data_IF_193462395215
#
_entry.id   IF_193462395215
#
_cell.length_a   1.000
_cell.length_b   1.000
_cell.length_c   1.000
_cell.angle_alpha   90.00
_cell.angle_beta   90.00
_cell.angle_gamma   90.00
#
_symmetry.space_group_name_H-M   'P 1'
#
loop_
_entity.id
_entity.type
_entity.pdbx_description
1 polymer ?
#
# COMPACT_ATOMS: atom_id res chain seq x y z
N UNK A 1 14.58 38.82 8.47
CA UNK A 1 13.73 38.36 7.35
C UNK A 1 12.31 37.53 8.35
N UNK A 2 11.37 38.17 7.90
CA UNK A 2 9.68 37.85 8.66
C UNK A 2 9.83 36.42 8.59
N UNK A 3 9.44 35.64 9.40
CA UNK A 3 8.99 33.63 9.31
C UNK A 3 7.40 34.31 9.21
N UNK A 4 7.40 34.14 8.24
CA UNK A 4 5.80 33.64 7.26
C UNK A 4 5.00 32.82 8.47
N UNK A 5 3.76 33.43 8.92
CA UNK A 5 2.76 32.59 9.62
C UNK A 5 2.64 31.51 8.56
N UNK A 6 2.65 30.16 9.35
CA UNK A 6 2.26 28.54 8.71
C UNK A 6 1.18 28.74 7.69
N UNK A 7 1.74 29.08 6.44
CA UNK A 7 0.35 28.80 5.21
C UNK A 7 -0.74 27.89 5.71
N UNK A 8 -1.59 28.15 6.01
CA UNK A 8 -3.21 27.65 6.11
C UNK A 8 -3.81 27.36 4.88
N UNK A 9 -3.20 27.69 4.09
CA UNK A 9 -4.20 28.00 2.26
C UNK A 9 -3.23 27.01 1.67
N UNK A 10 -4.26 25.91 0.58
CA UNK A 10 -3.37 25.07 -0.48
C UNK A 10 -2.65 25.96 -1.07
N UNK A 11 -1.38 25.61 -1.42
CA UNK A 11 -0.66 26.01 -2.30
C UNK A 11 -1.26 25.63 -3.52
N UNK A 12 -2.30 26.22 -4.65
CA UNK A 12 -2.52 25.63 -5.51
C UNK A 12 -1.91 25.61 -7.00
N UNK A 13 -0.94 26.32 -6.93
CA UNK A 13 -0.12 26.16 -8.00
C UNK A 13 1.29 25.00 -8.07
N UNK A 14 1.18 25.23 -6.79
CA UNK A 14 2.60 23.98 -6.61
C UNK A 14 1.85 22.51 -6.39
N UNK A 15 0.64 22.44 -5.87
CA UNK A 15 -0.04 21.08 -5.81
C UNK A 15 -1.10 20.98 -7.06
N UNK A 16 -1.18 22.06 -8.25
CA UNK A 16 -2.31 22.12 -9.07
C UNK A 16 -2.77 20.40 -9.58
N UNK A 17 -1.26 19.87 -9.85
CA UNK A 17 -1.61 18.40 -10.28
C UNK A 17 -1.97 17.19 -9.42
N UNK A 18 -1.85 17.14 -7.85
CA UNK A 18 -1.66 16.58 -7.15
C UNK A 18 -3.47 16.72 -6.51
N UNK A 19 -3.98 18.34 -6.79
CA UNK A 19 -5.29 18.27 -5.95
C UNK A 19 -5.65 17.62 -7.16
N UNK A 20 -5.79 17.36 -8.57
CA UNK A 20 -6.21 16.84 -9.73
C UNK A 20 -6.82 15.53 -9.35
N UNK A 21 -5.81 14.91 -8.98
CA UNK A 21 -5.88 13.11 -8.32
C UNK A 21 -6.25 13.19 -6.87
N UNK A 22 -5.77 13.98 -5.65
CA UNK A 22 -6.33 13.86 -4.35
C UNK A 22 -7.56 14.51 -4.01
N UNK A 23 -8.22 15.55 -4.56
CA UNK A 23 -9.31 16.76 -4.37
C UNK A 23 -8.47 17.48 -3.12
N UNK A 24 -9.46 18.32 -2.99
CA UNK A 24 -8.90 19.28 -1.96
C UNK A 24 -9.41 19.29 -0.59
N UNK A 25 -10.39 18.25 0.00
CA UNK A 25 -10.65 17.34 1.10
C UNK A 25 -9.40 16.37 1.51
N UNK A 26 -9.23 15.87 0.85
CA UNK A 26 -8.14 14.83 1.23
C UNK A 26 -6.52 15.75 1.31
N UNK A 27 -6.10 16.29 0.37
CA UNK A 27 -4.73 17.39 0.63
C UNK A 27 -4.90 18.29 1.91
N UNK A 28 -6.14 18.67 2.39
CA UNK A 28 -6.28 19.17 4.11
C UNK A 28 -6.22 17.86 4.98
N UNK A 29 -6.60 16.84 4.83
CA UNK A 29 -6.63 16.03 5.71
C UNK A 29 -4.72 15.66 5.44
N UNK A 30 -3.92 15.38 4.67
CA UNK A 30 -2.60 15.63 4.52
C UNK A 30 -1.65 16.27 5.28
N UNK A 31 -1.98 17.61 5.36
CA UNK A 31 -1.46 18.64 5.91
C UNK A 31 -1.82 18.82 7.35
N UNK A 32 -2.58 17.63 7.77
CA UNK A 32 -2.53 17.54 9.10
C UNK A 32 -1.98 16.16 9.77
N UNK A 33 -1.16 15.37 8.98
CA UNK A 33 -0.91 13.91 9.06
C UNK A 33 0.36 14.10 9.35
N UNK A 34 0.95 13.54 10.30
CA UNK A 34 2.19 13.13 10.97
C UNK A 34 2.94 11.87 10.80
N UNK A 35 3.63 11.75 9.96
CA UNK A 35 4.34 10.17 9.44
C UNK A 35 5.83 10.01 10.21
N UNK A 36 5.53 9.37 10.54
CA UNK A 36 7.03 8.24 11.55
C UNK A 36 7.45 7.32 10.44
N UNK A 37 8.63 7.32 9.68
CA UNK A 37 9.42 6.45 9.00
C UNK A 37 10.80 5.75 9.85
N UNK A 38 10.79 4.70 10.29
CA UNK A 38 11.56 3.96 10.75
C UNK A 38 12.25 3.31 9.87
N UNK A 39 13.60 3.51 9.84
CA UNK A 39 14.68 2.39 8.55
C UNK A 39 15.08 3.37 7.46
N UNK A 40 16.00 4.36 7.44
CA UNK A 40 16.37 5.14 6.13
C UNK A 40 17.48 4.16 5.70
N UNK A 41 17.55 3.52 4.81
CA UNK A 41 18.03 2.73 4.07
C UNK A 41 17.55 3.43 2.36
N UNK A 42 17.55 2.52 0.97
CA UNK A 42 16.67 2.74 0.13
C UNK A 42 15.86 2.87 0.22
N UNK A 43 14.73 2.28 0.69
CA UNK A 43 13.40 1.65 0.85
C UNK A 43 12.73 3.22 1.65
N UNK A 44 13.48 3.47 2.83
CA UNK A 44 13.17 4.03 3.54
C UNK A 44 13.69 6.19 2.67
N UNK A 45 14.22 6.25 2.10
CA UNK A 45 14.53 7.62 1.79
C UNK A 45 13.06 7.85 0.09
N UNK A 46 13.29 6.41 -0.38
CA UNK A 46 12.02 6.84 -1.31
C UNK A 46 10.53 6.88 -0.79
N UNK A 47 10.52 6.36 0.30
CA UNK A 47 8.88 6.80 1.17
C UNK A 47 8.92 8.16 1.58
N UNK A 48 10.15 8.04 2.11
CA UNK A 48 10.05 10.02 3.11
C UNK A 48 9.90 10.28 1.91
N UNK A 49 10.98 10.89 1.01
CA UNK A 49 9.93 11.47 -0.74
C UNK A 49 8.96 11.79 -1.12
N UNK A 50 8.22 10.50 -1.15
CA UNK A 50 7.05 10.67 -1.81
C UNK A 50 6.28 11.33 -0.53
N UNK A 51 6.12 10.91 0.28
CA UNK A 51 5.34 11.57 1.59
C UNK A 51 5.48 12.87 2.21
N UNK A 52 7.17 13.51 2.04
CA UNK A 52 7.37 15.08 1.84
C UNK A 52 6.91 15.63 0.45
N UNK A 53 6.49 15.00 -0.12
CA UNK A 53 6.22 15.90 -2.13
C UNK A 53 4.53 15.37 -1.74
N UNK A 54 4.11 14.41 -1.37
CA UNK A 54 2.48 14.27 -1.03
C UNK A 54 2.06 15.17 -0.08
N UNK A 55 2.81 16.25 0.91
CA UNK A 55 2.62 17.62 1.21
C UNK A 55 2.10 17.22 2.62
N UNK A 56 2.07 15.98 3.44
CA UNK A 56 2.22 15.96 4.97
C UNK A 56 2.38 16.74 5.77
N UNK A 57 1.79 16.85 7.36
CA UNK A 57 2.07 18.07 7.94
C UNK A 57 3.85 17.88 8.25
N UNK A 58 3.98 17.01 8.83
CA UNK A 58 5.69 16.17 9.23
C UNK A 58 5.76 15.12 9.10
N UNK A 59 7.53 14.79 8.96
CA UNK A 59 7.53 13.62 8.95
C UNK A 59 9.34 13.34 9.93
N UNK A 60 9.15 12.51 10.56
CA UNK A 60 10.18 12.38 11.23
C UNK A 60 10.65 11.05 10.93
N UNK A 61 12.26 11.07 10.49
CA UNK A 61 12.71 9.68 10.12
C UNK A 61 12.88 9.44 11.72
N UNK A 62 13.69 8.18 11.70
CA UNK A 62 14.01 6.94 12.62
C UNK A 62 14.89 6.07 12.03
N UNK A 63 16.33 6.42 12.60
CA UNK A 63 16.95 5.04 12.54
C UNK A 63 18.11 5.48 13.02
N UNK A 64 18.73 4.05 13.73
CA UNK A 64 20.41 4.19 14.61
C UNK A 64 20.71 3.56 13.87
N UNK A 65 21.17 3.28 12.80
CA UNK A 65 22.32 3.16 11.84
C UNK A 65 23.22 3.81 11.15
N UNK A 66 24.39 3.56 11.71
CA UNK A 66 25.57 4.43 10.72
C UNK A 66 25.55 4.34 9.22
N UNK A 67 25.47 5.13 8.73
CA UNK A 67 25.81 5.27 6.87
C UNK A 67 27.28 4.31 6.52
N UNK A 68 26.96 3.76 5.68
CA UNK A 68 28.09 2.65 5.13
C UNK A 68 27.76 3.30 3.69
N UNK A 69 29.40 3.09 2.75
CA UNK A 69 29.46 3.21 1.55
C UNK A 69 28.25 2.85 0.62
N UNK A 70 27.71 1.11 0.85
CA UNK A 70 26.74 0.76 0.27
C UNK A 70 25.50 1.22 0.24
N UNK A 71 25.35 1.88 1.51
CA UNK A 71 23.80 2.76 1.34
C UNK A 71 23.67 3.92 0.74
N UNK A 72 24.73 4.59 0.18
CA UNK A 72 24.95 5.19 -1.27
C UNK A 72 24.60 4.68 -2.23
N UNK A 73 24.16 3.78 -2.67
CA UNK A 73 23.98 3.21 -3.65
C UNK A 73 22.09 3.14 -4.06
N UNK A 74 21.64 3.03 -3.01
CA UNK A 74 19.98 3.01 -2.83
C UNK A 74 19.45 4.62 -2.24
N UNK A 75 19.82 4.86 -0.94
CA UNK A 75 19.84 6.20 -0.68
C UNK A 75 20.28 7.28 -1.42
N UNK A 76 19.43 7.90 -2.42
CA UNK A 76 20.18 9.02 -3.34
C UNK A 76 20.35 10.40 -2.42
N UNK A 77 19.90 10.28 -1.17
CA UNK A 77 20.36 11.74 -0.12
C UNK A 77 21.59 11.00 0.43
N UNK A 78 22.03 10.39 0.71
CA UNK A 78 23.80 9.99 0.90
C UNK A 78 24.33 10.11 0.42
N UNK A 79 25.87 10.41 0.51
CA UNK A 79 27.31 10.39 -0.08
C UNK A 79 28.03 9.63 1.06
N UNK A 80 29.39 9.56 0.00
CA UNK A 80 30.59 8.86 0.45
C UNK A 80 31.03 10.10 1.81
N UNK A 81 30.99 11.36 1.96
CA UNK A 81 31.02 12.27 2.83
C UNK A 81 30.06 11.61 3.92
N UNK A 82 29.21 11.00 4.12
CA UNK A 82 28.48 11.11 5.34
C UNK A 82 28.64 9.58 6.03
N UNK A 83 29.72 9.13 5.41
CA UNK A 83 30.01 7.53 5.94
C UNK A 83 30.30 7.99 7.68
N UNK A 84 30.09 6.96 8.00
CA UNK A 84 30.20 7.33 9.68
C UNK A 84 29.14 7.80 10.55
N UNK A 85 28.45 8.44 10.36
CA UNK A 85 27.50 9.47 10.59
C UNK A 85 25.92 8.66 10.41
N UNK A 86 25.01 8.96 11.42
CA UNK A 86 23.58 8.30 11.54
C UNK A 86 22.59 8.50 9.83
N UNK A 87 22.37 7.59 9.61
CA UNK A 87 21.76 7.74 8.04
C UNK A 87 20.11 8.97 8.29
N UNK A 88 19.75 8.37 9.43
CA UNK A 88 18.26 9.61 9.41
C UNK A 88 18.73 10.76 9.42
N UNK A 89 19.76 11.29 10.44
CA UNK A 89 20.14 12.55 10.12
C UNK A 89 20.50 13.27 9.23
N UNK A 90 21.33 12.53 8.49
CA UNK A 90 22.47 13.00 7.26
C UNK A 90 21.43 13.20 5.95
N UNK A 91 20.01 12.70 6.29
CA UNK A 91 19.20 13.09 5.44
C UNK A 91 18.41 13.91 5.74
N UNK A 92 18.29 14.53 6.67
CA UNK A 92 17.12 15.73 7.08
C UNK A 92 17.45 16.66 6.31
N UNK A 93 18.82 17.30 6.25
CA UNK A 93 19.12 18.76 5.57
C UNK A 93 18.34 18.73 3.73
N UNK A 94 18.83 17.84 2.87
CA UNK A 94 18.36 17.74 1.79
C UNK A 94 16.82 17.30 1.63
N UNK A 95 16.29 16.30 2.66
CA UNK A 95 14.79 16.19 2.36
C UNK A 95 13.88 17.16 3.09
N UNK A 96 14.33 18.00 3.94
CA UNK A 96 13.50 19.24 4.01
C UNK A 96 13.58 20.63 2.87
N UNK A 97 14.74 20.59 2.20
CA UNK A 97 14.49 21.23 1.00
C UNK A 97 13.68 20.73 -0.11
N UNK A 98 12.99 19.46 -0.48
CA UNK A 98 12.38 19.07 -1.38
C UNK A 98 10.60 19.89 -1.09
N UNK A 99 10.33 20.13 0.51
CA UNK A 99 9.21 20.80 0.38
C UNK A 99 9.26 21.27 1.76
N UNK A 100 9.25 22.61 1.40
CA UNK A 100 9.33 23.64 2.94
C UNK A 100 8.18 23.82 3.49
N UNK A 101 7.42 23.18 2.81
CA UNK A 101 5.60 23.75 3.91
C UNK A 101 5.40 22.11 4.98
N UNK A 102 6.77 20.85 4.42
CA UNK A 102 6.52 19.90 5.03
C UNK A 102 7.58 20.11 6.64
N UNK A 103 7.30 19.74 7.44
CA UNK A 103 8.45 20.13 8.74
C UNK A 103 9.15 18.11 8.77
N UNK A 104 10.22 18.36 8.49
CA UNK A 104 11.31 17.01 8.66
C UNK A 104 12.14 16.81 9.66
N UNK A 105 12.37 15.95 10.52
CA UNK A 105 12.98 15.78 11.81
C UNK A 105 13.54 14.46 11.87
N UNK A 106 14.68 14.45 12.22
CA UNK A 106 15.26 13.19 12.38
C UNK A 106 15.17 12.61 14.69
N UNK A 107 15.53 11.64 14.53
CA UNK A 107 15.50 10.74 16.11
C UNK A 107 16.45 9.60 15.82
N UNK A 108 17.41 9.42 16.59
CA UNK A 108 18.28 8.36 17.12
C UNK A 108 17.86 7.77 17.99
N UNK A 109 18.55 6.32 18.28
CA UNK A 109 18.11 5.31 19.32
C UNK A 109 17.01 4.14 19.06
N UNK A 110 16.58 4.10 20.39
CA UNK A 110 15.36 2.73 20.38
C UNK A 110 14.38 3.12 19.86
N UNK A 111 13.38 2.59 18.56
CA UNK A 111 11.90 2.74 18.56
C UNK A 111 11.17 3.53 19.21
N UNK A 112 10.38 4.38 19.33
CA UNK A 112 9.90 5.94 20.10
C UNK A 112 8.77 4.70 20.10
N UNK A 113 8.20 3.47 20.93
CA UNK A 113 6.70 3.67 21.17
C UNK A 113 6.01 4.48 22.43
N UNK A 114 6.76 4.75 22.81
CA UNK A 114 5.87 5.64 23.91
C UNK A 114 5.26 6.98 23.38
N UNK A 115 5.34 7.35 22.52
CA UNK A 115 4.93 8.57 21.86
C UNK A 115 4.35 8.07 20.25
N UNK A 116 3.43 7.22 20.30
CA UNK A 116 3.13 6.92 18.82
C UNK A 116 2.05 7.31 18.60
N UNK A 117 1.12 7.84 20.12
CA UNK A 117 -0.14 9.15 19.41
C UNK A 117 0.03 10.28 18.61
N UNK A 118 1.50 10.59 18.55
CA UNK A 118 2.28 11.73 17.94
C UNK A 118 1.96 11.83 16.33
N UNK A 119 2.15 10.59 15.92
CA UNK A 119 1.67 10.46 14.41
C UNK A 119 0.43 9.69 13.72
N UNK A 120 0.45 10.03 12.94
CA UNK A 120 -1.08 9.38 12.23
C UNK A 120 -0.78 8.29 11.38
N UNK A 121 0.36 7.99 10.71
CA UNK A 121 0.99 6.43 10.13
C UNK A 121 1.82 6.62 10.39
N UNK A 122 2.96 5.18 10.98
CA UNK A 122 4.25 4.94 11.08
C UNK A 122 4.50 4.00 10.04
N UNK A 123 5.57 3.99 9.45
CA UNK A 123 6.08 3.09 8.59
C UNK A 123 7.11 2.39 8.94
N UNK A 124 7.32 1.57 9.09
CA UNK A 124 8.60 0.30 9.80
C UNK A 124 8.97 -0.12 8.38
N UNK A 125 10.61 0.07 8.09
CA UNK A 125 11.58 -0.81 6.88
C UNK A 125 12.27 -1.30 7.37
N UNK A 126 12.49 -2.78 7.03
CA UNK A 126 13.74 -3.10 7.96
C UNK A 126 13.73 -3.50 9.09
N UNK A 127 12.64 -3.24 10.03
CA UNK A 127 12.43 -3.40 11.26
C UNK A 127 12.33 -5.24 11.30
N UNK A 128 13.22 -5.63 12.66
CA UNK A 128 12.85 -7.11 13.24
C UNK A 128 11.60 -7.12 13.40
N UNK A 129 11.27 -8.70 12.76
CA UNK A 129 10.14 -9.19 13.76
C UNK A 129 9.52 -8.52 15.08
N UNK A 130 10.07 -8.91 15.60
CA UNK A 130 9.73 -8.88 17.58
C UNK A 130 9.26 -7.46 17.62
N UNK A 131 10.10 -6.57 17.37
CA UNK A 131 10.02 -5.30 17.37
C UNK A 131 8.62 -4.87 16.45
N UNK A 132 8.92 -4.88 15.53
CA UNK A 132 7.51 -4.78 14.42
C UNK A 132 6.09 -5.20 15.18
N UNK A 133 6.07 -6.48 15.67
CA UNK A 133 4.61 -6.93 16.51
C UNK A 133 4.75 -5.89 17.65
N UNK A 134 5.39 -5.57 18.21
CA UNK A 134 5.57 -4.61 19.29
C UNK A 134 5.06 -3.33 19.17
N UNK A 135 5.48 -2.83 17.86
CA UNK A 135 4.72 -1.66 17.07
C UNK A 135 3.80 -1.40 16.88
N UNK A 136 3.32 -2.58 15.82
CA UNK A 136 2.02 -2.65 15.41
C UNK A 136 0.69 -3.03 16.37
N UNK A 137 1.34 -3.85 17.75
CA UNK A 137 0.01 -3.70 18.49
C UNK A 137 -0.35 -2.20 19.61
N UNK A 138 1.04 -1.32 19.64
CA UNK A 138 1.22 -0.50 20.22
C UNK A 138 0.24 0.51 19.25
N UNK A 139 0.78 0.45 18.08
CA UNK A 139 -0.67 1.38 17.10
C UNK A 139 -2.19 0.99 17.00
N UNK A 140 -2.30 -0.25 17.22
CA UNK A 140 -3.57 -0.86 17.33
C UNK A 140 -4.21 -0.20 18.26
N UNK A 141 -3.01 -0.19 19.78
CA UNK A 141 -3.85 0.22 21.21
C UNK A 141 -3.66 1.40 21.97
N UNK A 142 -3.31 2.70 20.34
CA UNK A 142 -3.57 4.34 20.91
C UNK A 142 -4.62 4.66 21.06
N UNK A 143 -5.08 5.56 21.75
CA UNK A 143 -6.07 6.40 21.76
C UNK A 143 -6.65 6.64 20.58
N UNK A 144 -5.93 7.10 20.11
CA UNK A 144 -6.43 7.97 18.30
C UNK A 144 -5.34 6.33 17.16
N UNK A 145 -6.27 5.84 17.09
CA UNK A 145 -5.79 4.96 15.71
C UNK A 145 -4.67 5.48 14.36
N UNK A 146 -3.63 4.98 15.02
CA UNK A 146 -1.93 4.67 14.11
C UNK A 146 -2.33 3.80 13.03
N UNK A 147 -1.96 4.12 11.75
CA UNK A 147 -1.85 3.43 10.66
C UNK A 147 -0.76 2.96 10.98
N UNK A 148 -0.18 1.15 10.74
CA UNK A 148 1.22 0.62 10.65
C UNK A 148 1.07 -0.17 9.40
N UNK A 149 2.75 0.38 9.01
CA UNK A 149 3.00 -0.33 7.36
C UNK A 149 4.17 -0.81 7.85
N UNK A 150 4.52 -2.35 7.53
CA UNK A 150 5.86 -2.28 7.10
C UNK A 150 5.66 -3.05 5.94
N UNK A 151 7.20 -2.10 5.29
CA UNK A 151 7.71 -2.90 4.04
C UNK A 151 9.37 -3.28 4.20
N UNK A 152 9.48 -3.73 3.35
CA UNK A 152 11.34 -4.87 3.18
C UNK A 152 11.72 -4.95 1.48
N UNK A 153 12.37 -4.74 1.48
CA UNK A 153 13.04 -4.97 -0.02
C UNK A 153 14.37 -6.06 0.16
N UNK A 154 14.60 -6.71 -0.32
CA UNK A 154 15.39 -7.76 -0.15
C UNK A 154 16.32 -8.64 -1.62
N UNK A 155 17.14 -7.71 -2.42
CA UNK A 155 17.36 -7.75 -3.50
C UNK A 155 16.42 -7.03 -4.40
N UNK A 156 15.95 -8.29 -5.44
CA UNK A 156 14.63 -8.31 -6.41
C UNK A 156 13.39 -8.66 -5.60
N UNK A 157 13.36 -9.18 -4.80
CA UNK A 157 12.22 -9.19 -3.58
C UNK A 157 11.09 -8.08 -2.81
N UNK A 158 10.57 -8.17 -2.78
CA UNK A 158 9.95 -7.06 -1.89
C UNK A 158 8.42 -7.75 -1.20
N UNK A 159 8.23 -6.85 0.13
CA UNK A 159 7.02 -6.88 0.82
C UNK A 159 6.43 -5.41 1.06
N UNK A 160 5.50 -5.70 1.15
CA UNK A 160 4.57 -4.99 2.05
C UNK A 160 4.02 -5.38 2.78
N UNK A 161 3.14 -4.78 3.86
CA UNK A 161 1.82 -5.25 5.04
C UNK A 161 1.13 -4.04 5.55
N UNK A 162 -0.33 -3.64 5.44
CA UNK A 162 -0.57 -2.63 5.67
C UNK A 162 -1.82 -2.82 7.14
N UNK A 163 -1.70 -2.49 8.28
CA UNK A 163 -2.75 -2.28 9.27
C UNK A 163 -3.39 -1.11 9.95
N UNK A 164 -4.60 -0.72 9.49
CA UNK A 164 -5.12 0.72 9.70
C UNK A 164 -6.39 0.45 10.78
N UNK A 165 -5.72 -0.59 11.56
CA UNK A 165 -6.76 -1.08 12.70
C UNK A 165 -8.04 -1.77 12.77
N UNK A 166 -8.53 -1.76 13.64
CA UNK A 166 -9.96 -2.75 14.00
C UNK A 166 -11.05 -2.08 12.68
N UNK A 167 -10.87 -0.79 12.91
CA UNK A 167 -12.28 -0.20 11.92
C UNK A 167 -11.36 1.12 11.06
N UNK A 168 -10.99 1.42 10.42
CA UNK A 168 -11.40 2.17 8.77
C UNK A 168 -12.00 2.68 7.90
N UNK A 169 -12.65 3.72 7.90
CA UNK A 169 -13.19 4.13 6.88
C UNK A 169 -12.78 4.87 5.85
N UNK A 170 -12.71 4.24 4.82
CA UNK A 170 -12.38 4.19 3.16
C UNK A 170 -13.95 5.24 2.27
N UNK A 171 -13.48 6.25 2.11
CA UNK A 171 -14.43 7.28 1.80
C UNK A 171 -14.49 7.07 0.47
N UNK A 172 -13.64 7.20 -0.01
CA UNK A 172 -13.41 7.17 -1.64
C UNK A 172 -12.79 6.00 -2.38
N UNK A 173 -13.31 5.08 -2.95
CA UNK A 173 -12.14 3.66 -3.00
C UNK A 173 -11.72 3.79 -4.60
N UNK A 174 -12.48 4.36 -5.36
CA UNK A 174 -11.80 4.59 -6.65
C UNK A 174 -11.26 5.33 -6.92
N UNK A 175 -11.60 7.17 -6.45
CA UNK A 175 -10.97 8.59 -6.95
C UNK A 175 -11.49 8.60 -8.18
N UNK A 176 -12.10 7.85 -9.02
CA UNK A 176 -13.41 8.23 -9.64
C UNK A 176 -13.51 9.69 -10.11
N UNK A 177 -13.78 10.32 -11.20
CA UNK A 177 -14.74 11.54 -11.29
C UNK A 177 -15.95 11.02 -10.58
N UNK A 178 -16.42 12.17 -9.64
CA UNK A 178 -18.37 11.71 -9.30
C UNK A 178 -19.25 12.10 -10.79
N UNK A 179 -19.89 11.11 -11.21
CA UNK A 179 -20.93 10.99 -12.18
C UNK A 179 -22.49 12.11 -11.55
N UNK A 180 -22.81 12.82 -12.73
CA UNK A 180 -23.76 13.43 -12.14
C UNK A 180 -24.58 13.61 -13.98
N UNK A 181 -25.59 14.15 -13.72
CA UNK A 181 -26.77 14.31 -14.98
C UNK A 181 -28.25 15.08 -14.08
N UNK A 182 -28.15 16.11 -15.56
CA UNK A 182 -29.44 16.87 -15.54
C UNK A 182 -30.54 15.89 -15.10
N UNK A 183 -31.33 16.35 -14.19
CA UNK A 183 -32.49 16.01 -13.93
C UNK A 183 -33.94 16.51 -15.15
N UNK A 184 -34.53 15.91 -16.13
CA UNK A 184 -35.34 16.14 -16.75
C UNK A 184 -37.07 15.70 -16.17
N UNK A 185 -37.18 14.88 -15.70
CA UNK A 185 -38.35 14.70 -15.24
C UNK A 185 -38.20 13.81 -13.86
N UNK A 186 -38.95 12.91 -12.90
CA UNK A 186 -39.10 12.37 -11.87
C UNK A 186 -40.79 11.60 -11.86
N UNK A 187 -40.69 10.43 -12.08
CA UNK A 187 -41.85 9.63 -11.73
C UNK A 187 -41.63 8.74 -10.95
N UNK A 188 -43.01 9.25 -9.82
CA UNK A 188 -43.11 8.05 -8.47
C UNK A 188 -43.80 6.79 -9.38
N UNK A 189 -43.30 5.40 -9.08
CA UNK A 189 -44.05 4.10 -9.10
C UNK A 189 -45.88 4.30 -8.32
N UNK A 190 -46.26 3.61 -8.94
CA UNK A 190 -47.59 2.86 -8.19
C UNK A 190 -47.94 2.61 -6.64
N UNK A 191 -46.48 1.97 -6.09
CA UNK A 191 -45.94 1.53 -5.06
C UNK A 191 -45.49 2.29 -4.01
N UNK A 192 -45.19 3.52 -4.97
CA UNK A 192 -44.59 4.60 -3.89
C UNK A 192 -42.78 4.42 -3.81
N UNK A 193 -42.87 2.90 -3.84
CA UNK A 193 -41.28 2.05 -3.43
C UNK A 193 -40.02 2.17 -4.71
N UNK A 194 -40.03 2.81 -5.76
CA UNK A 194 -39.35 3.17 -6.14
C UNK A 194 -39.62 4.55 -7.47
N UNK A 195 -39.13 5.24 -8.02
CA UNK A 195 -39.03 6.08 -8.87
C UNK A 195 -38.28 6.26 -10.23
N UNK A 196 -38.82 6.59 -11.63
CA UNK A 196 -38.29 6.84 -12.57
C UNK A 196 -37.70 7.85 -12.51
N UNK A 197 -36.23 8.13 -12.84
CA UNK A 197 -35.46 9.47 -13.69
C UNK A 197 -35.20 9.54 -14.65
N UNK A 198 -36.14 10.60 -15.35
CA UNK A 198 -34.91 10.67 -16.82
C UNK A 198 -34.31 12.16 -17.13
N UNK A 199 -33.03 12.16 -17.61
CA UNK A 199 -32.35 12.78 -17.85
C UNK A 199 -31.76 13.71 -18.85
N UNK A 200 -31.37 14.56 -18.77
CA UNK A 200 -30.88 14.89 -20.18
C UNK A 200 -29.41 15.17 -20.47
N UNK A 201 -29.64 14.18 -21.74
CA UNK A 201 -28.12 13.24 -22.83
C UNK A 201 -28.51 13.38 -23.66
N UNK A 202 -27.22 14.05 -24.16
CA UNK A 202 -27.13 13.56 -25.73
C UNK A 202 -26.91 12.16 -25.99
N UNK A 203 -25.50 12.20 -24.99
CA UNK A 203 -25.05 10.70 -24.96
C UNK A 203 -25.32 10.02 -23.68
N UNK A 204 -24.98 8.81 -23.89
CA UNK A 204 -25.29 7.78 -22.55
C UNK A 204 -24.67 8.00 -21.62
N UNK A 205 -25.14 8.16 -20.34
CA UNK A 205 -24.70 9.05 -19.04
C UNK A 205 -23.29 7.40 -18.19
N UNK A 206 -22.63 8.27 -17.27
CA UNK A 206 -21.45 7.31 -16.94
C UNK A 206 -22.34 6.31 -15.67
N UNK A 207 -23.38 6.59 -15.43
CA UNK A 207 -24.20 5.54 -14.59
C UNK A 207 -24.53 4.03 -14.46
N UNK A 208 -24.46 3.54 -13.58
CA UNK A 208 -24.07 1.88 -13.84
C UNK A 208 -25.50 1.32 -12.65
N UNK A 209 -26.09 0.09 -12.89
CA UNK A 209 -26.82 -0.67 -11.83
C UNK A 209 -25.87 -1.20 -10.26
N UNK A 210 -26.97 -0.41 -9.37
CA UNK A 210 -26.21 -0.31 -8.18
C UNK A 210 -25.19 0.83 -7.25
N UNK A 211 -25.06 1.63 -8.45
CA UNK A 211 -24.73 2.81 -8.03
C UNK A 211 -25.62 3.30 -7.30
N UNK A 212 -25.41 4.65 -6.48
CA UNK A 212 -25.86 5.46 -5.47
C UNK A 212 -26.07 7.00 -6.07
N UNK A 213 -27.14 7.30 -5.93
CA UNK A 213 -27.29 8.78 -5.82
C UNK A 213 -27.62 9.72 -5.87
N UNK A 214 -27.55 10.98 -5.06
CA UNK A 214 -28.59 11.92 -4.54
C UNK A 214 -28.96 13.09 -5.10
N UNK A 215 -29.82 14.02 -5.23
CA UNK A 215 -30.98 15.33 -5.64
C UNK A 215 -30.09 16.28 -4.89
N UNK A 216 -30.00 17.46 -5.42
CA UNK A 216 -30.01 18.35 -5.76
C UNK A 216 -30.83 19.43 -6.78
N UNK A 217 -31.53 20.80 -5.97
CA UNK A 217 -32.01 21.54 -7.33
C UNK A 217 -33.47 21.13 -7.59
N UNK A 218 -33.95 20.32 -7.33
CA UNK A 218 -35.34 19.65 -7.81
C UNK A 218 -36.53 20.45 -6.97
N UNK A 219 -36.89 20.99 -7.94
CA UNK A 219 -38.56 22.05 -7.59
C UNK A 219 -39.93 21.06 -7.99
N UNK A 220 -40.60 20.97 -7.01
CA UNK A 220 -42.54 20.22 -6.64
C UNK A 220 -41.98 18.73 -5.43
N UNK A 221 -40.80 18.52 -5.90
CA UNK A 221 -40.31 17.25 -5.21
C UNK A 221 -39.17 17.91 -4.08
N UNK A 222 -39.18 18.92 -3.20
CA UNK A 222 -38.15 19.39 -2.05
C UNK A 222 -37.89 17.85 -1.36
N UNK A 223 -38.62 17.15 -0.92
CA UNK A 223 -38.19 16.11 -0.27
C UNK A 223 -36.51 15.01 -0.56
N UNK A 224 -36.56 15.39 -1.80
CA UNK A 224 -35.67 15.02 -2.61
C UNK A 224 -34.11 15.54 -2.53
N UNK A 225 -34.31 16.90 -2.20
CA UNK A 225 -33.26 17.58 -2.14
C UNK A 225 -32.38 17.45 -0.52
N UNK A 226 -31.25 16.86 -0.71
CA UNK A 226 -30.63 16.66 0.43
C UNK A 226 -31.03 15.15 1.22
N UNK A 227 -31.82 14.24 0.33
CA UNK A 227 -32.43 13.33 0.87
C UNK A 227 -31.43 12.11 1.26
N UNK A 228 -29.91 12.33 1.22
CA UNK A 228 -29.07 11.34 0.83
C UNK A 228 -29.26 10.29 -0.34
N UNK A 229 -27.94 9.49 -0.22
CA UNK A 229 -27.55 8.38 -0.87
C UNK A 229 -29.12 7.31 -1.46
N UNK A 230 -29.42 7.67 -2.91
CA UNK A 230 -30.65 6.19 -3.27
C UNK A 230 -29.84 5.51 -4.41
N UNK A 231 -30.35 3.90 -3.58
CA UNK A 231 -29.72 2.92 -5.03
C UNK A 231 -30.92 3.53 -5.75
N UNK A 232 -30.01 3.33 -7.06
CA UNK A 232 -29.88 2.80 -8.85
C UNK A 232 -30.23 1.17 -8.76
N UNK A 233 -31.64 1.06 -8.97
CA UNK A 233 -31.83 -0.41 -9.84
C UNK A 233 -31.66 -0.64 -10.62
N UNK A 234 -32.06 -0.03 -11.36
CA UNK A 234 -32.03 0.08 -13.03
C UNK A 234 -31.67 0.88 -14.09
N UNK A 235 -30.62 0.61 -14.81
CA UNK A 235 -30.07 1.69 -16.08
C UNK A 235 -30.53 1.51 -17.22
N UNK A 236 -31.40 1.80 -17.73
CA UNK A 236 -31.61 1.78 -19.27
C UNK A 236 -30.78 1.73 -20.55
N UNK A 237 -31.03 0.66 -21.39
CA UNK A 237 -30.43 0.58 -22.04
C UNK A 237 -29.62 1.75 -23.40
N UNK A 238 -29.92 3.02 -22.88
CA UNK A 238 -29.62 4.87 -23.27
C UNK A 238 -29.41 5.09 -22.20
N UNK A 239 -28.93 4.69 -21.29
CA UNK A 239 -28.05 5.22 -20.21
C UNK A 239 -29.18 6.58 -19.47
N UNK A 240 -30.29 7.07 -20.07
CA UNK A 240 -31.03 8.28 -19.90
C UNK A 240 -31.97 8.14 -19.20
N UNK A 241 -32.70 7.08 -18.60
CA UNK A 241 -33.73 6.73 -17.36
C UNK A 241 -32.81 5.95 -16.56
N UNK A 242 -33.14 6.08 -15.06
CA UNK A 242 -32.84 5.45 -14.07
C UNK A 242 -33.99 5.18 -13.51
N UNK A 243 -34.18 3.69 -12.71
CA UNK A 243 -34.91 3.19 -11.77
C UNK A 243 -34.13 3.60 -10.42
N UNK A 244 -34.80 4.43 -9.41
CA UNK A 244 -34.35 4.60 -7.84
C UNK A 244 -34.87 4.27 -6.97
N UNK A 245 -34.23 3.18 -5.55
CA UNK A 245 -34.88 2.60 -4.87
C UNK A 245 -35.21 3.92 -3.95
N UNK A 246 -36.61 3.92 -2.96
CA UNK A 246 -37.63 5.07 -2.40
C UNK A 246 -37.47 4.42 -0.81
N UNK A 247 -36.54 4.63 0.02
CA UNK A 247 -36.75 4.84 1.13
C UNK A 247 -38.29 4.82 1.87
N UNK A 248 -38.93 4.13 2.90
CA UNK A 248 -40.43 4.28 3.40
C UNK A 248 -40.99 5.91 4.05
N UNK A 249 -39.64 6.37 4.86
CA UNK A 249 -39.44 7.92 5.07
C UNK A 249 -39.48 8.88 4.22
N UNK A 250 -39.15 8.78 3.14
CA UNK A 250 -38.98 9.69 2.14
C UNK A 250 -40.53 9.13 0.62
N UNK A 251 -40.91 8.14 0.54
CA UNK A 251 -41.78 7.55 0.06
C UNK A 251 -43.05 8.14 0.64
N UNK A 252 -43.34 8.38 1.94
CA UNK A 252 -44.32 9.27 2.92
C UNK A 252 -44.36 10.88 2.63
N UNK A 253 -43.38 11.13 2.08
CA UNK A 253 -42.93 12.84 1.86
C UNK A 253 -42.94 13.29 0.32
N UNK A 254 -42.88 12.39 -0.21
CA UNK A 254 -43.00 12.42 -1.61
C UNK A 254 -44.08 12.15 -1.91
N UNK A 255 -45.05 11.66 -1.08
CA UNK A 255 -46.51 11.58 -1.71
C UNK A 255 -47.46 12.96 -1.82
N UNK A 256 -47.84 12.54 -3.26
CA UNK A 256 -48.86 13.37 -3.58
C UNK A 256 -48.07 14.91 -4.34
N UNK A 257 -46.87 14.75 -4.40
CA UNK A 257 -45.70 16.05 -4.95
C UNK A 257 -45.75 15.24 -6.27
N UNK A 258 -45.31 16.30 -7.31
CA UNK A 258 -45.13 16.60 -8.46
C UNK A 258 -44.06 17.08 -8.96
N UNK A 259 -42.88 16.43 -9.63
CA UNK A 259 -41.92 16.97 -10.28
C UNK A 259 -42.44 18.55 -11.17
N UNK A 260 -41.88 19.55 -10.85
CA UNK A 260 -42.17 20.65 -11.62
C UNK A 260 -40.99 21.31 -12.36
N UNK A 261 -39.83 21.43 -12.20
CA UNK A 261 -38.46 21.42 -12.89
C UNK A 261 -37.17 21.38 -12.70
N UNK A 262 -36.21 21.64 -12.66
CA UNK A 262 -34.31 21.63 -12.92
C UNK A 262 -34.61 20.02 -11.92
N UNK A 263 -33.23 20.37 -11.34
CA UNK A 263 -32.76 18.80 -10.75
C UNK A 263 -31.25 18.46 -11.12
N UNK A 264 -30.40 17.89 -10.28
CA UNK A 264 -29.14 17.52 -10.54
C UNK A 264 -28.87 16.49 -9.70
N UNK A 265 -28.81 15.33 -10.33
CA UNK A 265 -28.69 13.50 -9.89
C UNK A 265 -27.20 13.86 -9.77
N UNK A 266 -26.70 13.57 -8.99
CA UNK A 266 -25.15 13.37 -8.70
C UNK A 266 -24.79 12.06 -7.71
N UNK A 267 -23.68 11.41 -7.56
CA UNK A 267 -23.45 9.96 -7.56
C UNK A 267 -23.05 10.41 -5.94
N UNK A 268 -23.05 9.61 -5.33
CA UNK A 268 -23.12 9.37 -3.62
C UNK A 268 -22.11 8.51 -3.58
N UNK A 269 -20.79 8.15 -3.55
CA UNK A 269 -19.65 7.17 -3.00
C UNK A 269 -20.19 6.83 -1.92
N UNK A 270 -20.26 5.43 -1.61
CA UNK A 270 -20.43 5.00 -0.17
C UNK A 270 -19.21 4.69 0.32
N UNK A 271 -19.10 4.90 1.10
CA UNK A 271 -17.97 4.70 2.39
C UNK A 271 -17.84 3.25 2.65
N UNK A 272 -16.50 2.53 2.42
CA UNK A 272 -16.61 1.48 2.38
C UNK A 272 -15.91 1.61 4.08
N UNK A 273 -16.19 0.68 5.06
CA UNK A 273 -15.62 0.38 6.33
C UNK A 273 -14.80 -0.96 6.38
N UNK A 274 -13.54 -1.06 6.39
CA UNK A 274 -12.55 -2.11 6.57
C UNK A 274 -11.99 -2.39 8.14
N UNK A 275 -12.00 -3.64 8.06
CA UNK A 275 -11.45 -3.97 9.33
C UNK A 275 -9.95 -4.76 8.94
N UNK A 276 -9.09 -4.47 9.51
CA UNK A 276 -7.63 -5.25 9.63
C UNK A 276 -7.08 -5.67 10.86
N UNK A 277 -6.41 -6.83 10.36
CA UNK A 277 -6.01 -8.12 11.44
C UNK A 277 -5.03 -7.25 11.81
N UNK A 278 -4.20 -7.65 13.53
CA UNK A 278 -2.78 -7.48 13.51
C UNK A 278 -1.63 -8.23 12.90
N UNK A 279 -0.67 -7.98 12.69
CA UNK A 279 0.60 -8.38 12.32
C UNK A 279 0.72 -9.38 12.57
N UNK A 280 0.58 -9.79 13.84
CA UNK A 280 0.77 -11.28 14.67
C UNK A 280 -0.22 -12.12 14.58
N UNK A 281 -1.43 -11.37 13.83
CA UNK A 281 -3.31 -12.94 13.06
C UNK A 281 -2.67 -12.92 11.93
N UNK A 282 -2.28 -11.95 10.98
CA UNK A 282 -2.10 -11.97 9.59
C UNK A 282 -0.59 -13.11 9.88
N UNK A 283 0.52 -12.68 10.08
CA UNK A 283 1.19 -13.33 10.22
C UNK A 283 1.26 -15.17 10.07
N UNK A 284 0.25 -15.54 11.14
CA UNK A 284 -0.55 -16.86 11.32
C UNK A 284 -1.28 -16.95 10.71
N UNK A 285 -2.48 -16.63 10.44
CA UNK A 285 -3.18 -16.76 9.08
C UNK A 285 -3.10 -15.50 7.95
N UNK A 286 -2.55 -15.54 7.40
CA UNK A 286 -2.98 -14.07 6.21
C UNK A 286 -3.80 -14.33 5.46
N UNK A 287 -4.79 -14.98 5.33
CA UNK A 287 -5.86 -15.46 4.27
C UNK A 287 -5.50 -14.68 3.11
N UNK A 288 -6.24 -14.77 2.33
CA UNK A 288 -6.46 -14.86 0.44
C UNK A 288 -5.39 -13.50 0.43
N UNK A 289 -4.21 -13.54 -0.81
CA UNK A 289 -3.75 -12.91 -1.29
C UNK A 289 -3.40 -12.23 -2.77
N UNK A 290 -3.29 -10.98 -3.21
CA UNK A 290 -3.39 -10.93 -4.20
C UNK A 290 -1.94 -11.54 -5.00
N UNK A 291 -2.23 -11.61 -6.25
CA UNK A 291 -1.32 -11.89 -6.87
C UNK A 291 -0.98 -11.29 -8.54
N UNK A 292 0.25 -10.74 -8.79
CA UNK A 292 0.54 -9.82 -9.42
C UNK A 292 0.33 -10.46 -11.23
N UNK A 293 0.94 -11.30 -11.57
CA UNK A 293 0.75 -12.04 -13.10
C UNK A 293 0.15 -13.57 -12.57
N UNK A 294 -0.63 -13.86 -13.10
CA UNK A 294 -1.94 -15.16 -13.53
C UNK A 294 -0.65 -15.96 -14.15
N UNK A 295 0.30 -15.65 -14.55
CA UNK A 295 1.22 -16.65 -15.31
C UNK A 295 2.28 -17.61 -14.30
N UNK A 296 2.66 -16.53 -13.00
CA UNK A 296 3.19 -17.07 -12.05
C UNK A 296 2.07 -17.73 -11.24
N UNK A 297 0.95 -18.49 -11.37
CA UNK A 297 0.24 -18.60 -10.91
C UNK A 297 0.22 -20.64 -11.44
N UNK A 298 0.67 -20.61 -12.44
CA UNK A 298 1.28 -21.64 -12.96
C UNK A 298 2.24 -22.73 -12.52
N UNK A 299 2.18 -23.71 -11.78
CA UNK A 299 2.85 -24.91 -11.55
C UNK A 299 3.42 -25.19 -12.91
N UNK A 300 5.03 -25.42 -12.88
CA UNK A 300 5.34 -25.78 -13.92
C UNK A 300 4.78 -27.38 -14.19
N UNK A 301 3.75 -28.02 -13.37
CA UNK A 301 3.71 -29.50 -13.42
C UNK A 301 2.49 -29.64 -14.36
N UNK A 302 2.69 -30.22 -15.57
CA UNK A 302 1.63 -30.64 -16.31
C UNK A 302 1.07 -31.65 -15.95
N UNK A 303 -0.42 -31.64 -15.76
CA UNK A 303 -2.18 -32.12 -15.06
C UNK A 303 -2.56 -31.55 -14.07
N UNK A 304 -3.49 -30.79 -14.43
CA UNK A 304 -4.48 -30.41 -13.50
C UNK A 304 -6.00 -30.58 -14.44
N UNK A 305 -6.91 -30.93 -13.76
CA UNK A 305 -7.90 -30.82 -14.38
C UNK A 305 -8.62 -29.25 -14.60
N UNK A 306 -9.92 -29.16 -14.83
CA UNK A 306 -10.36 -28.21 -15.90
C UNK A 306 -10.52 -27.79 -14.09
N UNK A 307 -11.60 -28.14 -13.23
CA UNK A 307 -12.03 -27.74 -12.27
C UNK A 307 -11.01 -27.50 -11.25
N UNK A 308 -10.09 -27.42 -11.11
CA UNK A 308 -8.52 -27.37 -10.70
C UNK A 308 -8.40 -25.62 -11.06
N UNK A 309 -8.04 -25.71 -12.49
CA UNK A 309 -7.69 -24.62 -13.12
C UNK A 309 -9.12 -23.49 -12.95
N UNK A 310 -10.38 -23.78 -12.44
CA UNK A 310 -11.00 -22.44 -12.00
C UNK A 310 -10.83 -21.82 -10.62
N UNK A 311 -10.56 -22.65 -9.87
CA UNK A 311 -9.96 -22.13 -8.31
C UNK A 311 -8.58 -21.63 -8.38
N UNK A 312 -7.37 -21.61 -9.03
CA UNK A 312 -6.22 -21.65 -8.94
C UNK A 312 -6.42 -19.84 -9.41
N UNK A 313 -7.58 -18.70 -10.01
CA UNK A 313 -7.79 -17.75 -10.07
C UNK A 313 -7.99 -16.93 -8.75
N UNK A 314 -8.02 -17.50 -8.02
CA UNK A 314 -8.79 -17.16 -6.53
C UNK A 314 -7.75 -16.63 -5.42
N UNK A 315 -7.81 -15.89 -5.03
CA UNK A 315 -6.78 -15.10 -3.65
C UNK A 315 -6.65 -15.62 -3.08
N UNK A 316 -7.52 -16.70 -2.63
CA UNK A 316 -7.20 -18.13 -2.03
C UNK A 316 -6.31 -19.08 -2.19
N UNK A 317 -6.22 -19.38 -3.50
CA UNK A 317 -5.42 -20.13 -4.62
C UNK A 317 -3.78 -19.44 -4.11
N UNK A 318 -3.56 -17.85 -4.30
CA UNK A 318 -2.44 -17.42 -4.46
C UNK A 318 -2.05 -17.59 -3.56
N UNK A 319 -2.25 -18.31 -1.84
CA UNK A 319 -1.65 -18.34 -0.74
C UNK A 319 -0.81 -19.73 -0.88
N UNK A 320 -1.68 -20.70 -1.47
CA UNK A 320 -1.42 -22.35 -1.62
C UNK A 320 -0.33 -22.22 -2.73
N UNK A 321 -0.62 -21.79 -3.89
CA UNK A 321 -0.33 -21.96 -5.43
C UNK A 321 0.29 -20.75 -5.83
N UNK A 322 0.29 -19.57 -5.50
CA UNK A 322 0.87 -18.41 -6.29
C UNK A 322 2.09 -17.99 -5.57
N UNK A 323 2.63 -17.11 -6.29
CA UNK A 323 3.95 -16.54 -5.74
C UNK A 323 3.99 -15.56 -5.03
N UNK A 324 2.64 -15.13 -4.28
CA UNK A 324 2.66 -14.52 -3.07
C UNK A 324 2.45 -15.32 -1.83
N UNK A 325 2.22 -16.08 -2.03
CA UNK A 325 2.23 -17.25 -1.02
C UNK A 325 3.70 -17.47 -0.27
N UNK A 326 4.44 -17.82 -1.70
CA UNK A 326 6.09 -18.22 -1.23
C UNK A 326 6.24 -17.25 -0.83
N UNK A 327 6.60 -16.21 -1.36
CA UNK A 327 7.06 -14.94 -0.89
C UNK A 327 6.68 -14.46 0.72
N UNK A 328 5.48 -15.02 0.66
CA UNK A 328 4.90 -14.40 2.44
C UNK A 328 5.80 -15.41 3.34
N UNK A 329 5.61 -17.16 2.76
CA UNK A 329 7.13 -17.62 3.76
C UNK A 329 8.11 -17.55 3.81
N UNK A 330 8.92 -17.26 2.68
CA UNK A 330 10.28 -16.38 2.43
C UNK A 330 10.03 -15.44 3.53
N UNK A 331 9.63 -14.30 3.50
CA UNK A 331 10.09 -13.30 4.23
C UNK A 331 9.52 -13.67 5.93
N UNK A 332 8.87 -14.67 5.97
CA UNK A 332 8.76 -15.24 7.35
C UNK A 332 10.24 -16.01 7.78
N UNK A 333 10.62 -16.92 6.94
CA UNK A 333 11.61 -17.81 7.08
C UNK A 333 12.85 -16.56 7.35
N UNK A 334 13.08 -15.91 6.65
CA UNK A 334 13.72 -14.64 6.87
C UNK A 334 13.68 -13.79 8.57
N UNK A 335 12.60 -13.33 8.46
CA UNK A 335 12.38 -13.07 9.99
C UNK A 335 12.68 -13.91 11.31
N UNK A 336 12.71 -15.62 11.24
CA UNK A 336 13.03 -16.11 11.62
C UNK A 336 14.79 -16.70 11.77
N UNK A 337 15.31 -16.76 10.39
CA UNK A 337 16.73 -17.03 10.26
C UNK A 337 17.70 -15.56 11.16
N UNK A 338 17.15 -14.81 10.70
CA UNK A 338 17.59 -13.26 11.56
C UNK A 338 17.23 -13.80 12.86
N UNK A 339 16.50 -14.27 13.62
CA UNK A 339 16.42 -14.29 14.80
C UNK A 339 17.41 -15.35 15.84
N UNK A 340 17.38 -16.64 14.66
CA UNK A 340 18.29 -17.89 15.02
C UNK A 340 19.86 -16.99 14.88
N UNK A 341 19.99 -15.74 13.74
CA UNK A 341 21.38 -15.07 13.47
C UNK A 341 21.59 -14.09 14.15
N UNK A 342 21.38 -13.48 15.60
CA UNK A 342 21.17 -12.17 15.82
C UNK A 342 21.32 -11.09 15.33
N UNK A 343 20.39 -11.15 14.44
CA UNK A 343 19.95 -10.11 13.67
C UNK A 343 20.27 -10.11 11.96
N UNK A 344 21.27 -11.54 11.89
CA UNK A 344 22.02 -10.86 10.52
C UNK A 344 21.10 -12.00 9.56
N UNK A 345 20.92 -11.46 8.15
CA UNK A 345 20.20 -12.13 7.10
C UNK A 345 21.43 -13.24 6.57
N UNK A 346 20.80 -14.01 5.67
CA UNK A 346 21.98 -14.73 5.07
C UNK A 346 22.78 -13.69 3.74
N UNK A 347 23.80 -14.24 4.09
CA UNK A 347 25.14 -13.84 2.77
C UNK A 347 25.23 -14.12 2.03
N UNK A 348 25.61 -12.92 0.89
CA UNK A 348 25.44 -13.19 -0.61
C UNK A 348 26.43 -14.84 -1.25
N UNK A 349 25.56 -15.82 -2.20
CA UNK A 349 26.85 -16.23 -2.64
C UNK A 349 26.68 -17.36 -1.40
N UNK A 350 26.01 -17.17 -0.22
CA UNK A 350 26.06 -18.21 0.78
C UNK A 350 25.13 -19.76 0.79
N UNK A 351 25.81 -20.71 0.00
CA UNK A 351 24.99 -22.38 -0.28
C UNK A 351 24.03 -22.72 0.95
N UNK A 352 24.84 -22.83 1.79
CA UNK A 352 24.32 -23.32 3.60
C UNK A 352 23.91 -22.16 3.90
N UNK A 353 23.82 -20.86 4.08
CA UNK A 353 22.20 -20.47 4.72
C UNK A 353 21.00 -20.22 3.92
N UNK A 354 21.43 -20.22 2.79
CA UNK A 354 20.29 -20.51 1.47
C UNK A 354 19.61 -21.77 1.83
N UNK A 355 20.35 -22.89 1.81
CA UNK A 355 19.71 -24.64 2.12
C UNK A 355 19.12 -24.11 3.33
N UNK A 356 19.67 -23.34 5.05
CA UNK A 356 19.08 -23.36 6.00
C UNK A 356 17.41 -22.46 6.07
N UNK A 357 17.96 -21.67 5.35
CA UNK A 357 16.50 -20.47 5.14
C UNK A 357 15.35 -21.37 4.30
N UNK A 358 16.24 -22.72 3.70
CA UNK A 358 14.60 -23.02 3.26
C UNK A 358 13.80 -24.39 4.15
N UNK A 359 15.18 -24.79 4.38
CA UNK A 359 14.60 -25.79 5.71
C UNK A 359 13.37 -25.14 7.20
N UNK A 360 13.72 -23.83 7.11
CA UNK A 360 13.19 -23.50 8.05
C UNK A 360 11.69 -22.55 7.31
N UNK A 361 11.65 -22.34 6.05
CA UNK A 361 10.36 -22.38 5.10
C UNK A 361 10.00 -23.43 5.52
N UNK A 362 10.36 -24.95 5.18
CA UNK A 362 9.61 -25.92 5.16
C UNK A 362 9.22 -26.15 6.58
N UNK A 363 9.65 -25.80 7.62
CA UNK A 363 9.50 -26.07 9.23
C UNK A 363 8.29 -24.93 9.57
N UNK A 364 8.29 -24.07 9.35
CA UNK A 364 6.91 -22.93 9.31
C UNK A 364 5.46 -23.73 8.66
N UNK A 365 5.76 -23.95 7.02
CA UNK A 365 4.58 -24.67 5.80
C UNK A 365 4.37 -25.69 7.09
N UNK A 366 5.15 -26.76 7.46
CA UNK A 366 4.70 -27.78 8.18
C UNK A 366 3.38 -27.60 9.25
N UNK A 367 4.02 -26.26 10.23
CA UNK A 367 2.97 -25.70 11.39
C UNK A 367 2.33 -25.44 11.36
N UNK A 368 1.78 -24.67 9.35
CA UNK A 368 0.91 -23.92 9.17
C UNK A 368 -0.30 -24.54 9.27
N UNK A 369 -1.64 -23.89 9.46
CA UNK A 369 -2.93 -24.33 9.55
C UNK A 369 -3.05 -24.84 8.09
N UNK A 370 -4.32 -25.42 7.91
CA UNK A 370 -4.34 -26.10 6.35
C UNK A 370 -4.77 -25.33 5.42
N UNK A 371 -5.40 -23.64 5.74
CA UNK A 371 -5.48 -22.99 5.05
C UNK A 371 -4.44 -21.68 4.63
N UNK A 372 -3.23 -22.18 5.43
CA UNK A 372 -2.05 -21.54 5.24
C UNK A 372 -1.21 -22.04 4.40
N UNK A 373 -1.12 -23.14 4.48
CA UNK A 373 0.11 -24.24 3.60
C UNK A 373 0.28 -23.83 2.17
N UNK A 374 1.78 -23.88 1.88
CA UNK A 374 2.15 -23.74 0.40
C UNK A 374 2.53 -24.87 -0.22
N UNK A 375 1.78 -24.79 -1.23
CA UNK A 375 1.76 -26.56 -2.27
C UNK A 375 3.16 -26.63 -3.22
N UNK A 376 3.44 -27.95 -2.95
CA UNK A 376 4.87 -27.86 -3.92
C UNK A 376 6.25 -26.93 -3.70
N UNK A 377 6.21 -26.70 -2.53
CA UNK A 377 7.08 -26.02 -2.16
C UNK A 377 8.50 -26.62 -2.19
N UNK A 378 8.82 -28.10 -2.62
CA UNK A 378 9.70 -28.18 -2.91
C UNK A 378 10.02 -28.13 -4.74
N UNK A 379 9.58 -28.21 -5.43
CA UNK A 379 9.13 -27.80 -6.77
C UNK A 379 9.35 -26.11 -6.64
N UNK A 380 9.31 -25.20 -5.76
CA UNK A 380 9.76 -24.03 -5.76
C UNK A 380 11.00 -23.25 -5.55
N UNK A 381 11.69 -24.76 -4.69
CA UNK A 381 12.60 -24.09 -3.77
C UNK A 381 13.94 -22.95 -4.58
N UNK A 382 14.17 -22.91 -5.66
CA UNK A 382 14.86 -22.22 -6.28
C UNK A 382 14.45 -20.54 -5.80
N UNK A 383 13.17 -20.37 -6.03
CA UNK A 383 12.65 -18.74 -5.38
C UNK A 383 13.33 -18.02 -4.34
N UNK A 384 13.01 -19.56 -3.15
CA UNK A 384 13.56 -18.80 -1.60
C UNK A 384 15.26 -18.90 -1.68
N UNK A 385 15.77 -19.86 -2.42
CA UNK A 385 17.17 -19.98 -2.66
C UNK A 385 17.54 -17.87 -3.25
N UNK A 386 17.12 -17.97 -4.25
CA UNK A 386 17.77 -16.82 -4.83
C UNK A 386 17.22 -15.47 -3.97
N UNK A 387 15.75 -15.53 -3.12
CA UNK A 387 15.44 -14.71 -2.01
C UNK A 387 16.22 -14.73 -1.05
N UNK A 388 17.10 -15.65 -0.57
CA UNK A 388 17.98 -15.92 0.43
C UNK A 388 19.65 -15.06 -0.08
N UNK A 389 19.78 -15.65 -1.41
CA UNK A 389 20.97 -15.26 -2.40
C UNK A 389 21.09 -13.13 -1.77
N UNK A 390 19.88 -13.06 -2.06
CA UNK A 390 19.64 -11.32 -2.09
C UNK A 390 19.21 -10.89 -1.01
N UNK A 391 19.45 -11.57 0.04
CA UNK A 391 18.48 -11.11 1.41
C UNK A 391 19.09 -9.58 1.84
N UNK A 392 20.21 -9.54 1.79
CA UNK A 392 21.36 -7.82 2.17
C UNK A 392 21.20 -6.93 1.02
N UNK A 393 20.48 -7.14 -0.25
CA UNK A 393 20.91 -6.39 -1.22
C UNK A 393 20.15 -5.38 -0.66
N UNK A 394 20.03 -3.81 -1.09
CA UNK A 394 18.89 -3.05 -0.95
C UNK A 394 19.18 -2.32 -2.54
N UNK A 395 18.18 -2.80 -3.73
CA UNK A 395 18.33 -2.41 -4.98
C UNK A 395 17.27 -1.32 -5.04
N UNK A 396 18.08 -0.08 -5.41
CA UNK A 396 17.31 0.98 -6.25
C UNK A 396 16.10 1.06 -6.94
N UNK A 397 15.91 -0.07 -8.02
CA UNK A 397 14.64 0.14 -8.28
C UNK A 397 13.83 -0.53 -7.70
N UNK A 398 13.56 -1.22 -6.97
CA UNK A 398 12.76 -2.33 -5.77
C UNK A 398 12.42 -0.96 -4.84
N UNK A 399 13.33 -0.32 -4.34
CA UNK A 399 13.38 0.96 -3.65
C UNK A 399 12.30 2.00 -4.24
N UNK A 400 12.65 2.11 -5.63
CA UNK A 400 11.55 2.95 -5.89
C UNK A 400 9.97 2.70 -6.50
N UNK A 401 10.15 1.55 -6.59
CA UNK A 401 8.50 0.39 -6.51
C UNK A 401 7.86 0.38 -5.27
N UNK A 402 8.71 0.07 -4.39
CA UNK A 402 7.93 -0.17 -2.97
C UNK A 402 7.91 1.26 -2.41
N UNK A 403 8.71 2.36 -3.00
CA UNK A 403 8.03 3.43 -1.94
C UNK A 403 7.41 4.37 -2.49
N UNK A 404 7.23 4.14 -4.24
CA UNK A 404 6.23 4.55 -4.68
C UNK A 404 4.57 3.97 -3.92
N UNK A 405 4.60 2.52 -3.82
CA UNK A 405 3.41 1.65 -3.26
C UNK A 405 3.45 2.36 -2.13
N UNK A 406 4.79 2.32 -1.13
CA UNK A 406 4.27 2.78 0.85
C UNK A 406 3.60 3.98 0.63
N UNK A 407 4.42 5.19 -0.01
CA UNK A 407 4.04 6.56 -0.13
C UNK A 407 2.45 7.13 -0.24
N UNK A 408 2.09 5.95 -1.41
CA UNK A 408 0.51 5.77 -1.63
C UNK A 408 0.15 5.27 -0.88
N UNK A 409 0.10 4.56 -0.16
CA UNK A 409 -0.07 3.66 1.13
C UNK A 409 -0.61 4.80 2.37
N UNK A 410 0.47 5.29 2.92
CA UNK A 410 0.27 6.67 3.38
C UNK A 410 -0.61 7.41 3.31
N UNK A 411 -0.52 7.84 1.77
CA UNK A 411 -1.66 9.26 1.73
C UNK A 411 -2.99 8.05 2.03
N UNK A 412 -3.21 6.87 1.90
CA UNK A 412 -4.78 6.18 1.94
C UNK A 412 -4.82 6.41 3.40
N UNK A 413 -3.98 6.23 3.98
CA UNK A 413 -3.89 5.56 5.54
C UNK A 413 -4.04 7.15 6.20
N UNK A 414 -3.62 7.90 5.82
CA UNK A 414 -3.92 9.71 6.11
C UNK A 414 -5.09 9.99 6.16
N UNK A 415 -6.05 10.11 4.55
CA UNK A 415 -6.96 10.66 3.60
C UNK A 415 -8.51 9.85 4.12
N UNK A 416 -8.70 8.72 4.16
CA UNK A 416 -9.65 7.37 3.92
C UNK A 416 -10.22 7.67 2.02
N UNK A 417 -9.21 8.51 1.40
CA UNK A 417 -9.00 7.90 -0.01
C UNK A 417 -8.16 7.12 -0.98
N UNK A 418 -8.85 6.44 -1.91
CA UNK A 418 -9.05 4.92 -2.54
C UNK A 418 -8.41 3.79 -1.51
N UNK A 419 -9.00 2.58 -2.22
CA UNK A 419 -8.99 1.56 -1.67
C UNK A 419 -7.30 1.77 -0.86
N UNK A 420 -7.40 1.25 0.72
CA UNK A 420 -5.67 0.54 0.76
C UNK A 420 -5.61 -0.76 0.15
N UNK A 421 -4.68 -1.11 0.13
CA UNK A 421 -3.97 -2.58 0.59
C UNK A 421 -4.70 -3.65 1.85
N UNK A 422 -5.14 -4.82 1.29
CA UNK A 422 -5.72 -5.48 2.09
C UNK A 422 -5.48 -6.63 2.11
N UNK A 423 -4.45 -7.14 2.97
CA UNK A 423 -3.51 -6.58 3.83
C UNK A 423 -2.08 -6.90 3.56
N UNK A 424 -1.64 -7.57 2.46
CA UNK A 424 -0.24 -7.61 2.13
C UNK A 424 -0.21 -7.67 0.73
N UNK A 425 1.03 -7.29 0.18
CA UNK A 425 1.61 -7.24 -1.17
C UNK A 425 2.71 -7.66 -1.57
N UNK A 426 3.04 -8.72 -2.30
CA UNK A 426 4.69 -9.52 -2.35
C UNK A 426 4.68 -8.65 -4.03
N UNK A 427 5.93 -8.50 -4.45
CA UNK A 427 6.54 -8.81 -5.94
C UNK A 427 7.89 -9.06 -5.60
N UNK A 428 8.14 -9.72 -6.69
CA UNK A 428 9.64 -10.08 -6.92
C UNK A 428 9.94 -10.00 -8.68
N UNK A 429 11.22 -9.63 -8.98
CA UNK A 429 11.57 -9.66 -10.43
C UNK A 429 12.91 -10.51 -10.46
N UNK A 430 12.62 -11.66 -10.10
CA UNK A 430 13.90 -12.18 -10.44
C UNK A 430 14.62 -13.48 -11.69
N UNK A 431 13.47 -12.33 -12.82
CA UNK A 431 13.55 -12.70 -14.35
C UNK A 431 15.11 -11.67 -14.56
N UNK A 432 14.93 -10.79 -13.42
CA UNK A 432 16.16 -10.05 -14.11
C UNK A 432 17.42 -10.26 -13.67
N UNK A 433 17.74 -11.50 -13.10
CA UNK A 433 18.90 -12.34 -12.73
C UNK A 433 19.56 -12.51 -13.97
N UNK A 434 21.08 -12.49 -13.93
CA UNK A 434 21.73 -13.26 -15.22
C UNK A 434 21.40 -14.54 -15.32
N UNK A 435 21.24 -14.73 -16.94
CA UNK A 435 21.02 -16.10 -16.94
C UNK A 435 22.04 -17.31 -16.35
N UNK A 436 23.33 -17.23 -16.33
CA UNK A 436 24.40 -17.45 -15.45
C UNK A 436 24.69 -17.15 -14.25
N UNK A 437 24.85 -17.77 -12.95
CA UNK A 437 25.10 -17.22 -11.23
C UNK A 437 26.68 -16.52 -11.89
N UNK A 438 26.73 -15.28 -11.33
CA UNK A 438 28.14 -14.68 -11.60
C UNK A 438 29.05 -15.62 -10.42
N UNK A 439 30.36 -15.75 -10.41
CA UNK A 439 31.48 -16.82 -9.72
C UNK A 439 30.65 -15.78 -8.39
N UNK A 440 30.56 -16.74 -7.14
CA UNK A 440 30.88 -16.66 -5.81
C UNK A 440 31.84 -15.65 -5.41
N UNK A 441 33.19 -15.68 -6.11
CA UNK A 441 34.33 -14.53 -5.81
C UNK A 441 34.06 -13.33 -5.95
N UNK A 442 33.35 -13.45 -6.70
CA UNK A 442 33.06 -11.36 -7.37
C UNK A 442 31.55 -11.05 -6.31
N UNK A 443 31.07 -12.39 -5.68
CA UNK A 443 30.09 -11.83 -4.27
C UNK A 443 30.14 -12.18 -3.10
N UNK A 444 31.75 -12.39 -2.96
CA UNK A 444 32.24 -12.37 -1.78
C UNK A 444 31.98 -11.30 -0.60
N UNK A 445 31.98 -11.51 0.42
CA UNK A 445 31.87 -10.22 1.30
C UNK A 445 32.85 -9.59 1.01
N UNK A 446 34.09 -9.43 0.88
CA UNK A 446 35.17 -8.45 0.95
C UNK A 446 35.23 -7.98 -0.83
N UNK A 447 34.76 -8.53 -1.84
CA UNK A 447 34.05 -8.09 -2.73
C UNK A 447 33.06 -7.04 -3.25
N UNK A 448 32.28 -7.30 -2.06
CA UNK A 448 31.05 -6.65 -2.29
C UNK A 448 31.52 -5.00 -1.12
N UNK A 449 32.47 -5.80 -0.60
CA UNK A 449 33.12 -4.27 0.42
C UNK A 449 33.76 -3.41 -0.68
N UNK A 450 34.88 -4.09 -1.03
CA UNK A 450 35.51 -3.24 -2.28
C UNK A 450 34.57 -2.52 -2.74
N UNK A 451 33.36 -2.89 -3.77
CA UNK A 451 32.39 -2.20 -4.51
C UNK A 451 32.02 -0.85 -3.91
N UNK A 452 31.90 -0.58 -2.32
CA UNK A 452 31.67 0.20 -2.03
C UNK A 452 30.55 0.45 -1.93
N UNK A 453 30.22 1.85 -2.70
CA UNK A 453 28.60 2.06 -2.95
C UNK A 453 27.71 1.29 -3.79
N UNK A 454 28.48 0.22 -4.56
CA UNK A 454 27.90 -0.67 -5.10
C UNK A 454 27.40 -1.89 -4.63
N UNK A 455 28.16 -2.25 -3.23
CA UNK A 455 28.05 -3.49 -3.11
C UNK A 455 26.81 -4.25 -2.93
N UNK A 456 25.45 -3.47 -2.80
CA UNK A 456 24.49 -4.76 -2.72
C UNK A 456 24.30 -5.20 -4.12
N UNK A 457 24.36 -4.03 -5.31
CA UNK A 457 24.35 -4.65 -6.76
C UNK A 457 25.63 -5.63 -7.25
N UNK A 458 26.82 -5.47 -6.42
CA UNK A 458 27.68 -6.36 -6.55
C UNK A 458 27.60 -7.87 -6.17
N UNK A 459 26.47 -7.64 -5.05
CA UNK A 459 26.66 -8.63 -3.97
C UNK A 459 24.98 -9.77 -4.58
N UNK A 460 24.27 -8.98 -5.56
CA UNK A 460 23.45 -9.83 -6.51
C UNK A 460 23.21 -10.47 -7.85
N UNK A 461 24.72 -9.51 -8.38
CA UNK A 461 24.44 -9.43 -9.89
C UNK A 461 25.82 -9.90 -10.36
N UNK A 462 26.76 -10.03 -9.45
CA UNK A 462 28.34 -9.62 -9.33
C UNK A 462 29.35 -8.26 -9.07
N UNK A 463 30.21 -8.37 -9.02
CA UNK A 463 31.05 -7.03 -9.31
C UNK A 463 31.55 -7.00 -10.65
N UNK A 464 31.92 -7.64 -11.43
CA UNK A 464 32.29 -7.61 -13.02
C UNK A 464 30.97 -6.12 -13.88
N UNK A 465 29.78 -7.05 -13.31
CA UNK A 465 28.81 -5.87 -13.86
C UNK A 465 28.47 -4.74 -13.84
N UNK A 466 28.84 -4.22 -12.18
CA UNK A 466 28.59 -3.04 -11.66
C UNK A 466 29.99 -2.33 -11.26
N UNK A 467 31.16 -2.36 -11.87
CA UNK A 467 32.89 -2.55 -12.18
C UNK A 467 32.65 -0.87 -13.20
#
# INVERSE_FOLDING_TARGET
MAIDAPRTEIDEDLQSRQMAVYGRESMQKLRKANVLISGMNGLGAEIAKNVILANVNSVTLHDDALVTPDDCGANFYLSLADVGSNRAGACVQQMQELNPSVTVSAISGPFPVERLENWSVVVAVGLPLAAALTVNEACRSAAAPVGFIRADVRGLCGGVFVDLGKSFTCIDPSGESIKSAIVEHIALDDSGTSMVVTCVADEALEFDDGDYAGFSEVKGMAALNGSGALKILDVSKGKKRMKLEIPAVLAAQLRGQTYQLGGLLTEMRQPKQLEYRSLHDFMNAPGPLWEVDESKMAPAATSFSDEFLKVMGTPAANLAYGRSGLLHLGFRALDEYATRHAGLLPAFADAAAAAELFEIAKAINASADSGAVVQQLDDRRAVLMQLADGARATLSPMCAIFGGIVGQEVVKAATGKFYPIHQAFYLDELECLPAEAPPASERSAAAVEAAGRYGSQGGGFGTSLVA
#
